data_IF_973310968402
#
_entry.id   IF_973310968402
#
_cell.length_a   1.000
_cell.length_b   1.000
_cell.length_c   1.000
_cell.angle_alpha   90.00
_cell.angle_beta   90.00
_cell.angle_gamma   90.00
#
_symmetry.space_group_name_H-M   'P 1'
#
loop_
_entity.id
_entity.type
_entity.pdbx_description
1 polymer ?
#
# COMPACT_ATOMS: atom_id res chain seq x y z
N UNK A 1 -6.63 2.54 -8.90
CA UNK A 1 -5.26 2.01 -8.83
C UNK A 1 -4.75 2.69 -7.29
N UNK A 2 -4.34 2.14 -6.39
CA UNK A 2 -4.15 3.07 -5.34
C UNK A 2 -2.53 3.52 -5.84
N UNK A 3 -2.65 4.52 -5.68
CA UNK A 3 -1.74 5.71 -6.21
C UNK A 3 -1.01 6.63 -4.98
N UNK A 4 -2.45 6.61 -3.52
CA UNK A 4 -1.77 7.67 -2.20
C UNK A 4 -2.71 7.01 -1.47
N UNK A 5 -1.85 7.09 -0.33
CA UNK A 5 -2.10 6.68 1.39
C UNK A 5 -1.63 7.47 2.56
N UNK A 6 -2.31 7.26 2.99
CA UNK A 6 -2.15 8.01 4.53
C UNK A 6 -1.74 6.39 5.58
N UNK A 7 -0.82 6.52 6.74
CA UNK A 7 -0.16 6.67 7.86
C UNK A 7 -0.13 7.61 9.05
N UNK A 8 -0.78 7.81 9.72
CA UNK A 8 -0.97 8.49 11.12
C UNK A 8 -0.72 8.27 12.04
N UNK A 9 -0.69 7.01 12.19
CA UNK A 9 -0.57 5.99 14.35
C UNK A 9 1.06 6.46 14.14
N UNK A 10 1.08 6.10 14.85
CA UNK A 10 2.56 6.81 15.82
C UNK A 10 3.05 5.38 15.80
N UNK A 11 4.91 5.64 15.74
CA UNK A 11 6.13 4.30 16.03
C UNK A 11 5.98 3.23 16.49
N UNK A 12 5.36 4.15 17.52
CA UNK A 12 5.22 2.79 18.52
C UNK A 12 4.17 1.87 18.90
N UNK A 13 2.70 2.11 18.37
CA UNK A 13 1.90 1.03 17.83
C UNK A 13 2.55 0.03 16.69
N UNK A 14 3.61 0.73 15.91
CA UNK A 14 3.67 -0.24 15.01
C UNK A 14 5.11 -1.26 15.74
N UNK A 15 6.15 -0.19 16.42
CA UNK A 15 6.80 -1.45 17.45
C UNK A 15 6.31 -2.69 17.84
N UNK A 16 4.83 -2.50 18.81
CA UNK A 16 4.26 -3.48 19.77
C UNK A 16 3.93 -4.28 18.80
N UNK A 17 3.06 -4.03 17.88
CA UNK A 17 2.19 -4.83 16.89
C UNK A 17 3.39 -6.02 16.27
N UNK A 18 4.76 -5.20 15.87
CA UNK A 18 5.65 -6.26 15.10
C UNK A 18 6.88 -6.64 16.12
N UNK A 19 6.79 -6.01 17.58
CA UNK A 19 7.65 -6.46 18.76
C UNK A 19 9.01 -6.07 18.50
N UNK A 20 9.04 -5.23 17.99
CA UNK A 20 10.60 -4.84 17.21
C UNK A 20 11.00 -3.54 18.14
N UNK A 21 12.22 -2.67 17.60
CA UNK A 21 12.52 -1.55 17.82
C UNK A 21 11.78 -0.69 17.30
N UNK A 22 11.67 0.56 18.01
CA UNK A 22 10.50 1.67 17.65
C UNK A 22 11.39 2.43 16.88
N UNK A 23 11.08 2.52 15.37
CA UNK A 23 11.34 3.00 14.56
C UNK A 23 11.73 4.59 14.79
N UNK A 24 12.91 5.89 14.78
CA UNK A 24 12.77 6.64 14.60
C UNK A 24 12.12 8.24 13.72
N UNK A 25 12.27 8.72 14.04
CA UNK A 25 11.92 10.02 13.38
C UNK A 25 10.72 9.67 12.13
N UNK A 26 9.52 8.63 12.80
CA UNK A 26 8.76 8.69 11.65
C UNK A 26 7.85 9.60 12.82
N UNK A 27 6.72 10.51 11.22
CA UNK A 27 6.07 11.52 11.84
C UNK A 27 4.14 11.21 10.98
N UNK A 28 3.29 11.47 11.54
CA UNK A 28 1.98 11.10 10.98
C UNK A 28 2.04 11.58 9.61
N UNK A 29 1.72 10.83 8.45
CA UNK A 29 1.94 11.14 7.55
C UNK A 29 0.52 10.73 6.34
N UNK A 30 -0.39 11.77 5.88
CA UNK A 30 -1.64 12.11 5.52
C UNK A 30 -1.63 12.01 3.86
N UNK A 31 -0.42 11.87 3.02
CA UNK A 31 -0.32 11.92 1.60
C UNK A 31 0.95 11.37 1.29
N UNK A 32 0.88 10.13 1.38
CA UNK A 32 2.31 9.44 0.85
C UNK A 32 2.04 8.49 -0.64
N UNK A 33 2.86 9.61 -1.40
CA UNK A 33 2.80 9.45 -2.80
C UNK A 33 4.18 8.52 -3.15
N UNK A 34 3.82 7.76 -4.40
CA UNK A 34 5.31 6.98 -5.03
C UNK A 34 6.06 8.04 -5.43
N UNK A 35 7.37 7.25 -5.40
CA UNK A 35 8.84 7.92 -4.85
C UNK A 35 9.13 7.96 -4.12
N UNK A 36 8.61 8.53 -2.77
CA UNK A 36 8.86 8.77 -1.35
C UNK A 36 9.09 7.41 -0.49
N UNK A 37 10.29 7.47 0.41
CA UNK A 37 10.55 6.49 1.24
C UNK A 37 9.36 6.20 2.17
N UNK A 38 8.83 4.74 2.44
CA UNK A 38 8.28 4.74 2.84
C UNK A 38 8.41 3.50 3.95
N UNK A 39 7.80 3.89 5.56
CA UNK A 39 8.22 2.46 6.07
C UNK A 39 7.45 0.71 5.68
N UNK A 40 8.17 -0.02 5.56
CA UNK A 40 7.63 -1.61 5.37
C UNK A 40 7.89 -2.25 6.56
N UNK A 41 7.30 -3.43 6.50
CA UNK A 41 7.85 -4.69 7.43
C UNK A 41 7.91 -6.10 6.82
N UNK A 42 8.54 -6.18 7.36
CA UNK A 42 9.16 -7.86 6.38
C UNK A 42 10.00 -8.94 7.76
N UNK A 43 9.99 -10.61 7.86
CA UNK A 43 10.79 -10.73 8.40
C UNK A 43 11.99 -11.15 7.88
N UNK A 44 12.80 -10.77 8.42
CA UNK A 44 14.60 -11.28 8.10
C UNK A 44 14.86 -12.23 8.93
N UNK A 45 15.21 -13.55 8.66
CA UNK A 45 15.64 -14.73 9.65
C UNK A 45 15.11 -15.29 10.42
N UNK A 46 13.50 -14.78 10.25
CA UNK A 46 12.48 -15.09 11.64
C UNK A 46 12.35 -14.21 12.59
N UNK A 47 13.21 -12.87 12.00
CA UNK A 47 12.70 -11.85 13.05
C UNK A 47 11.63 -11.01 12.25
N UNK A 48 11.28 -9.93 12.88
CA UNK A 48 10.58 -8.66 12.25
C UNK A 48 11.33 -7.17 12.14
N UNK A 49 11.47 -6.91 10.80
CA UNK A 49 12.22 -5.68 10.17
C UNK A 49 11.31 -4.81 9.56
N UNK A 50 11.53 -3.65 10.65
CA UNK A 50 11.30 -2.60 10.12
C UNK A 50 11.64 -1.21 9.26
N UNK A 51 11.96 -0.96 7.75
CA UNK A 51 12.54 -0.34 7.70
C UNK A 51 12.27 0.78 6.22
N UNK A 52 12.82 1.69 6.08
CA UNK A 52 12.39 2.48 4.94
C UNK A 52 12.79 1.99 3.29
N UNK A 53 11.85 1.30 2.42
CA UNK A 53 11.81 1.34 1.31
C UNK A 53 10.98 2.17 0.09
N UNK A 54 11.69 2.85 -0.82
CA UNK A 54 11.39 3.59 -1.87
C UNK A 54 9.86 2.89 -2.67
N UNK A 55 8.81 3.34 -2.46
CA UNK A 55 7.44 3.22 -3.47
C UNK A 55 7.72 3.64 -4.81
N UNK A 56 8.21 2.46 -5.24
CA UNK A 56 8.18 1.96 -7.00
C UNK A 56 9.59 1.48 -7.39
N UNK A 57 8.62 0.17 -7.88
CA UNK A 57 9.90 -0.91 -7.87
C UNK A 57 10.91 -0.96 -8.85
N UNK A 58 11.75 -0.84 -8.24
CA UNK A 58 13.41 -1.20 -9.41
C UNK A 58 13.78 -3.04 -9.17
N UNK A 59 13.66 -3.40 -10.13
CA UNK A 59 14.20 -4.95 -10.43
C UNK A 59 15.24 -5.22 -9.86
N UNK A 60 15.47 -6.08 -9.05
CA UNK A 60 17.14 -6.82 -8.25
C UNK A 60 18.17 -6.62 -9.60
N UNK A 61 17.46 -7.35 -10.43
CA UNK A 61 18.39 -7.63 -12.04
C UNK A 61 19.05 -6.11 -12.80
N UNK A 62 17.92 -5.01 -12.64
CA UNK A 62 17.85 -3.59 -13.49
C UNK A 62 19.18 -2.99 -13.74
N UNK A 63 20.14 -2.97 -14.34
CA UNK A 63 21.03 -2.81 -15.19
C UNK A 63 21.02 -1.14 -14.15
N UNK A 64 20.33 -0.25 -14.21
CA UNK A 64 20.69 1.27 -13.42
C UNK A 64 18.52 1.39 -12.70
N UNK A 65 19.69 2.16 -11.74
CA UNK A 65 18.34 2.82 -10.16
C UNK A 65 17.66 3.61 -11.23
N UNK A 66 17.68 4.28 -12.18
CA UNK A 66 16.91 5.16 -12.92
C UNK A 66 15.97 4.09 -14.20
N UNK A 67 15.11 2.79 -13.26
CA UNK A 67 14.47 2.09 -14.32
C UNK A 67 12.92 3.01 -14.28
N UNK A 68 12.80 2.80 -15.58
CA UNK A 68 11.35 3.35 -16.14
C UNK A 68 10.32 2.36 -17.09
N UNK A 69 9.26 2.05 -16.71
CA UNK A 69 8.48 2.57 -15.74
C UNK A 69 9.05 2.10 -14.29
N UNK A 70 8.85 2.73 -13.43
CA UNK A 70 8.37 2.15 -11.87
C UNK A 70 7.11 1.99 -11.45
N UNK A 71 6.65 0.35 -11.54
CA UNK A 71 5.63 0.23 -11.43
C UNK A 71 5.42 0.64 -9.93
N UNK A 72 4.53 0.99 -8.93
CA UNK A 72 4.30 1.37 -7.98
C UNK A 72 2.79 0.32 -7.29
N UNK A 73 2.32 -0.59 -8.19
CA UNK A 73 1.38 -1.56 -7.98
C UNK A 73 1.64 -2.84 -8.77
N UNK A 74 1.58 -4.18 -8.18
CA UNK A 74 1.29 -5.55 -9.07
C UNK A 74 -0.11 -5.85 -8.97
N UNK A 75 -0.35 -6.15 -10.05
CA UNK A 75 -1.47 -6.83 -10.25
C UNK A 75 -2.07 -8.49 -9.53
N UNK A 76 -2.30 -9.06 -8.32
CA UNK A 76 -2.19 -10.48 -8.10
C UNK A 76 -2.54 -11.07 -9.04
N UNK A 77 -3.49 -10.69 -10.24
CA UNK A 77 -4.01 -11.84 -11.04
C UNK A 77 -3.09 -12.28 -12.21
N UNK A 78 -2.32 -13.38 -12.12
CA UNK A 78 -1.21 -14.01 -13.01
C UNK A 78 0.01 -13.45 -12.86
N UNK A 79 0.68 -13.00 -11.36
CA UNK A 79 1.56 -12.92 -10.95
C UNK A 79 2.87 -13.67 -11.20
N UNK A 80 2.53 -14.66 -10.81
CA UNK A 80 3.09 -16.27 -10.52
C UNK A 80 4.12 -16.23 -11.92
N UNK A 81 3.54 -15.52 -12.81
CA UNK A 81 3.82 -15.49 -14.42
C UNK A 81 5.05 -14.51 -15.05
N UNK A 82 4.21 -13.71 -13.80
CA UNK A 82 5.27 -12.09 -14.48
C UNK A 82 6.47 -12.11 -13.72
N UNK A 83 7.40 -11.87 -14.72
CA UNK A 83 8.98 -11.55 -15.00
C UNK A 83 9.58 -10.81 -14.01
N UNK A 84 8.60 -9.79 -13.92
CA UNK A 84 8.98 -8.89 -12.87
C UNK A 84 9.11 -9.24 -11.86
N UNK A 85 7.71 -9.72 -11.04
CA UNK A 85 7.53 -10.24 -9.67
C UNK A 85 7.59 -11.49 -9.22
N UNK A 86 7.57 -12.51 -10.21
CA UNK A 86 7.38 -13.83 -9.37
C UNK A 86 8.02 -14.34 -8.45
N UNK A 87 9.43 -13.80 -8.86
CA UNK A 87 10.73 -14.12 -7.45
C UNK A 87 10.14 -13.41 -5.76
N UNK A 88 9.62 -12.14 -6.45
CA UNK A 88 9.18 -11.36 -4.66
C UNK A 88 8.26 -11.91 -4.08
N UNK A 89 7.29 -12.71 -4.72
CA UNK A 89 6.02 -13.31 -4.62
C UNK A 89 6.37 -14.56 -3.47
N UNK A 90 7.17 -15.36 -3.78
CA UNK A 90 7.43 -16.39 -2.92
C UNK A 90 8.63 -15.83 -1.79
N UNK A 91 9.65 -15.15 -1.85
CA UNK A 91 10.88 -14.78 -1.32
C UNK A 91 10.41 -12.88 -0.16
N UNK A 92 10.10 -11.99 -1.30
CA UNK A 92 9.89 -10.80 -0.83
C UNK A 92 8.69 -10.26 -0.24
N UNK A 93 8.28 -11.00 0.59
CA UNK A 93 6.78 -10.11 0.10
C UNK A 93 7.35 -9.23 2.13
N UNK A 94 6.42 -8.20 1.76
CA UNK A 94 6.25 -7.03 2.80
C UNK A 94 5.03 -6.38 3.54
N UNK A 95 4.55 -5.96 4.79
CA UNK A 95 3.57 -5.44 4.62
C UNK A 95 4.00 -3.68 4.60
N UNK A 96 3.25 -2.95 4.10
CA UNK A 96 2.76 -1.72 4.34
C UNK A 96 2.45 -0.66 4.93
N UNK A 97 1.98 -0.34 6.38
CA UNK A 97 1.36 0.09 7.30
C UNK A 97 0.44 1.59 6.43
N UNK A 98 -0.98 1.09 6.45
CA UNK A 98 -1.78 2.22 6.01
C UNK A 98 -2.95 2.52 7.03
N UNK A 99 -3.89 3.37 7.27
CA UNK A 99 -4.67 3.92 7.86
C UNK A 99 -5.58 4.28 7.14
N UNK A 100 -5.68 4.26 5.47
CA UNK A 100 -6.28 4.82 4.96
C UNK A 100 -5.33 4.69 3.44
N UNK A 101 -6.42 4.96 2.26
CA UNK A 101 -5.77 4.80 0.71
C UNK A 101 -7.00 6.01 0.11
N UNK A 102 -6.46 6.97 -1.26
CA UNK A 102 -7.04 7.30 -1.65
C UNK A 102 -7.75 7.33 -3.43
N UNK A 103 -8.67 7.15 -3.59
CA UNK A 103 -9.11 7.17 -4.91
C UNK A 103 -10.14 8.32 -5.50
N UNK A 104 -9.78 8.44 -6.85
CA UNK A 104 -10.95 9.92 -7.36
C UNK A 104 -11.92 9.48 -8.33
N UNK A 105 -12.82 9.98 -8.14
CA UNK A 105 -14.03 10.12 -9.13
C UNK A 105 -14.02 11.22 -9.86
N UNK A 106 -14.73 10.81 -11.36
CA UNK A 106 -14.69 11.92 -12.08
C UNK A 106 -13.85 11.77 -13.43
N UNK A 107 -13.65 12.65 -14.46
CA UNK A 107 -12.90 12.54 -15.72
C UNK A 107 -12.21 13.70 -15.73
N UNK A 108 -11.10 14.18 -16.16
CA UNK A 108 -10.53 15.20 -16.63
C UNK A 108 -10.15 16.26 -15.20
N UNK A 109 -10.12 17.33 -15.33
CA UNK A 109 -9.71 18.24 -14.10
C UNK A 109 -10.43 18.56 -12.78
N UNK A 110 -11.49 17.79 -12.86
CA UNK A 110 -12.22 17.85 -11.90
C UNK A 110 -12.66 16.01 -10.99
N UNK A 111 -11.33 16.02 -10.83
CA UNK A 111 -11.38 14.41 -9.80
C UNK A 111 -11.65 15.25 -8.39
N UNK A 112 -12.35 14.55 -8.05
CA UNK A 112 -13.11 14.32 -6.81
C UNK A 112 -12.23 13.09 -5.83
N UNK A 113 -11.84 13.74 -4.76
CA UNK A 113 -10.64 12.58 -3.99
C UNK A 113 -11.69 12.19 -3.21
N UNK A 114 -11.68 10.65 -2.57
CA UNK A 114 -12.31 9.90 -1.83
C UNK A 114 -10.84 9.74 -0.66
N UNK A 115 -10.98 9.30 0.68
CA UNK A 115 -10.33 8.63 1.26
C UNK A 115 -11.34 7.68 1.88
N UNK A 116 -10.45 6.66 1.56
CA UNK A 116 -10.93 5.02 1.86
C UNK A 116 -10.35 4.58 2.87
N UNK A 117 -11.02 4.37 4.09
CA UNK A 117 -10.68 3.96 5.03
C UNK A 117 -11.82 2.08 5.87
N UNK A 118 -10.99 1.05 6.60
CA UNK A 118 -11.74 0.22 6.97
C UNK A 118 -12.51 0.75 8.15
N UNK A 119 -13.99 -0.16 8.11
CA UNK A 119 -14.91 0.22 9.05
C UNK A 119 -14.41 -0.74 10.55
N UNK A 120 -13.60 -1.96 10.51
CA UNK A 120 -13.60 -2.45 11.10
C UNK A 120 -11.65 -2.60 12.09
N UNK A 121 -10.95 -1.98 11.28
CA UNK A 121 -9.45 -1.61 11.72
C UNK A 121 -9.12 -0.12 11.78
N UNK A 122 -8.38 0.19 12.66
CA UNK A 122 -8.23 1.56 13.22
C UNK A 122 -6.95 1.79 11.57
N UNK A 123 -6.03 0.97 11.42
CA UNK A 123 -5.15 0.55 10.19
C UNK A 123 -4.86 -0.54 9.76
N UNK A 124 -4.58 -1.36 9.12
CA UNK A 124 -4.26 -2.08 8.24
C UNK A 124 -2.70 -2.10 7.47
N UNK A 125 -2.53 -3.47 7.17
CA UNK A 125 -1.32 -3.56 6.11
C UNK A 125 -1.39 -3.77 4.64
N UNK A 126 -1.21 -2.89 3.71
CA UNK A 126 -1.24 -3.60 2.44
C UNK A 126 -0.12 -4.58 2.23
N UNK A 127 -0.82 -5.51 1.44
CA UNK A 127 -0.03 -6.67 1.05
C UNK A 127 1.07 -5.72 -0.27
N UNK A 128 2.36 -6.41 -0.03
CA UNK A 128 3.73 -5.67 -0.67
C UNK A 128 4.58 -6.28 -1.12
N UNK A 129 5.18 -6.72 -2.05
CA UNK A 129 6.05 -7.11 -2.54
C UNK A 129 7.91 -5.95 -2.69
N UNK A 130 8.43 -6.64 -2.04
CA UNK A 130 10.00 -5.74 -2.16
C UNK A 130 10.56 -5.96 -3.15
N UNK A 131 11.72 -5.32 -3.36
CA UNK A 131 13.30 -5.60 -4.01
C UNK A 131 14.63 -5.04 -3.74
N UNK A 132 15.47 -5.76 -3.88
CA UNK A 132 16.58 -4.85 -3.37
C UNK A 132 17.57 -4.66 -4.25
N UNK A 133 17.94 -3.35 -5.14
CA UNK A 133 18.62 -3.23 -5.85
C UNK A 133 19.70 -2.97 -5.68
N UNK A 134 20.81 -3.32 -6.86
CA UNK A 134 22.57 -2.90 -6.28
C UNK A 134 22.69 -2.40 -7.36
N UNK A 135 23.48 -1.40 -6.99
CA UNK A 135 24.30 -0.49 -7.97
C UNK A 135 26.19 -1.13 -7.79
N UNK A 136 26.56 -0.26 -8.62
CA UNK A 136 28.12 -0.46 -8.11
C UNK A 136 28.81 0.44 -7.22
N UNK A 137 29.54 -0.85 -6.44
CA UNK A 137 30.10 -0.25 -4.73
C UNK A 137 29.10 -0.55 -4.17
N UNK A 138 28.35 0.49 -3.05
CA UNK A 138 28.41 -0.40 -2.05
C UNK A 138 26.35 0.66 -2.26
N UNK A 139 26.17 0.93 -3.51
CA UNK A 139 24.67 2.05 -3.88
C UNK A 139 23.76 0.15 -3.52
N UNK A 140 22.77 0.92 -2.50
CA UNK A 140 21.58 -0.03 -2.18
C UNK A 140 20.38 0.80 -2.21
N UNK A 141 19.69 0.27 -2.92
CA UNK A 141 18.34 1.04 -3.30
C UNK A 141 17.15 -0.03 -2.86
N UNK A 142 16.07 -0.08 -1.65
CA UNK A 142 14.94 -0.84 -0.99
C UNK A 142 14.09 -0.28 -1.98
N UNK A 143 13.13 -1.29 -2.49
CA UNK A 143 11.81 -0.38 -3.10
C UNK A 143 10.62 -1.64 -2.96
N UNK A 144 9.66 -0.77 -3.48
CA UNK A 144 8.53 -2.22 -3.08
C UNK A 144 7.52 -1.94 -3.93
N UNK A 145 6.37 -2.29 -4.37
CA UNK A 145 5.05 -2.41 -5.21
C UNK A 145 3.98 -2.93 -4.20
N UNK A 146 2.78 -2.49 -4.34
CA UNK A 146 1.54 -2.65 -3.44
C UNK A 146 0.88 -3.37 -4.42
N UNK A 147 0.77 -4.80 -4.08
CA UNK A 147 -0.47 -5.53 -4.21
C UNK A 147 -2.02 -5.28 -4.82
N UNK A 148 -2.11 -5.43 -5.58
CA UNK A 148 -3.90 -5.15 -6.20
C UNK A 148 -4.83 -5.90 -6.79
N UNK A 149 -6.17 -6.00 -6.24
CA UNK A 149 -6.74 -7.35 -6.74
C UNK A 149 -8.13 -6.29 -7.05
N UNK A 150 -8.71 -7.26 -8.01
CA UNK A 150 -10.49 -6.49 -8.39
C UNK A 150 -11.17 -6.44 -7.30
N UNK A 151 -11.60 -5.11 -7.38
CA UNK A 151 -12.42 -4.22 -6.06
C UNK A 151 -13.64 -5.21 -6.22
N UNK A 152 -13.63 -4.60 -4.70
CA UNK A 152 -15.07 -5.43 -3.73
C UNK A 152 -15.82 -4.95 -3.37
N UNK A 153 -17.40 -4.89 -2.70
CA UNK A 153 -18.39 -4.33 -2.26
C UNK A 153 -18.81 -2.73 -3.04
N UNK A 154 -18.59 -1.93 -2.03
CA UNK A 154 -19.13 -0.82 -2.46
C UNK A 154 -17.51 0.46 -3.27
N UNK A 155 -16.52 -0.27 -3.23
CA UNK A 155 -15.23 0.20 -4.52
C UNK A 155 -15.81 0.13 -5.52
N UNK A 156 -16.34 -0.97 -6.03
CA UNK A 156 -16.78 -1.17 -7.40
C UNK A 156 -16.84 0.10 -8.66
N UNK A 157 -17.83 0.87 -8.02
CA UNK A 157 -18.38 1.74 -8.14
C UNK A 157 -17.35 3.08 -8.28
N UNK A 158 -16.14 3.30 -7.83
CA UNK A 158 -15.46 4.25 -7.47
C UNK A 158 -13.66 3.90 -8.31
N UNK A 159 -13.58 3.13 -8.48
CA UNK A 159 -12.62 2.34 -9.38
C UNK A 159 -12.54 0.67 -9.49
N UNK A 160 -12.02 0.01 -10.77
CA UNK A 160 -12.16 -1.44 -10.78
C UNK A 160 -10.66 -2.04 -9.86
N UNK A 161 -10.26 -1.28 -9.81
CA UNK A 161 -9.25 -2.33 -8.44
C UNK A 161 -9.07 -1.43 -6.86
N UNK A 162 -8.51 -2.12 -6.18
CA UNK A 162 -8.72 -2.15 -4.86
C UNK A 162 -7.06 -2.87 -4.03
N UNK A 163 -5.99 -1.91 -3.21
CA UNK A 163 -5.16 -2.62 -2.97
C UNK A 163 -5.80 -3.62 -1.70
N UNK A 164 -5.09 -4.69 -2.06
CA UNK A 164 -5.06 -5.86 -1.30
C UNK A 164 -4.25 -5.51 0.12
N UNK A 165 -5.30 -5.71 0.71
CA UNK A 165 -5.12 -4.96 2.80
C UNK A 165 -5.83 -6.38 3.58
N UNK A 166 -4.80 -6.41 4.53
CA UNK A 166 -4.89 -7.04 5.81
C UNK A 166 -5.08 -6.91 7.36
N UNK A 167 -5.64 -7.72 7.69
CA UNK A 167 -5.83 -7.16 9.67
C UNK A 167 -4.90 -7.29 9.97
N UNK A 168 -4.13 -7.02 11.19
CA UNK A 168 -3.22 -7.38 11.86
C UNK A 168 -3.28 -9.05 11.99
N UNK A 169 -4.32 -9.65 12.28
CA UNK A 169 -4.29 -11.03 12.39
C UNK A 169 -3.96 -11.81 11.23
N UNK A 170 -3.86 -11.37 10.05
CA UNK A 170 -2.91 -12.31 9.10
C UNK A 170 -1.44 -11.57 8.50
N UNK A 171 -1.23 -10.50 9.55
CA UNK A 171 -0.04 -10.13 8.97
C UNK A 171 1.43 -11.51 9.58
N UNK A 172 1.35 -11.75 9.97
CA UNK A 172 2.37 -12.83 10.90
C UNK A 172 2.76 -14.23 9.16
N UNK A 173 1.23 -14.40 8.69
CA UNK A 173 0.99 -15.54 8.45
C UNK A 173 1.19 -15.08 6.58
N UNK A 174 0.84 -13.50 6.41
CA UNK A 174 1.40 -12.80 5.04
C UNK A 174 3.08 -13.27 4.95
N UNK A 175 3.38 -12.52 5.93
CA UNK A 175 5.37 -12.67 6.22
C UNK A 175 5.77 -13.95 6.11
N UNK A 176 5.28 -14.52 6.89
CA UNK A 176 5.99 -16.06 6.83
C UNK A 176 5.75 -17.28 6.08
N UNK A 177 4.52 -17.10 4.81
CA UNK A 177 4.20 -18.17 4.60
C UNK A 177 4.76 -19.03 3.76
N UNK A 178 5.28 -20.24 3.50
CA UNK A 178 5.87 -21.33 2.52
C UNK A 178 5.15 -21.38 1.17
N UNK A 179 5.81 -21.30 0.09
CA UNK A 179 5.63 -21.34 -1.09
C UNK A 179 4.80 -22.77 -1.69
N UNK A 180 3.35 -22.55 -1.31
CA UNK A 180 2.58 -23.72 -1.80
C UNK A 180 1.07 -23.15 -1.72
N UNK A 181 0.80 -22.16 -0.88
CA UNK A 181 -0.18 -21.20 -1.24
C UNK A 181 -0.23 -19.97 -2.56
N UNK A 182 -1.60 -20.80 -2.89
CA UNK A 182 -1.30 -19.54 -4.42
C UNK A 182 -1.66 -18.36 -3.61
N UNK A 183 -1.33 -16.98 -4.49
CA UNK A 183 -1.59 -15.86 -3.98
C UNK A 183 -2.99 -15.66 -4.35
N UNK A 184 -3.83 -16.31 -4.74
CA UNK A 184 -5.28 -16.24 -5.19
C UNK A 184 -5.87 -16.85 -3.45
N UNK A 185 -5.25 -17.24 -2.73
CA UNK A 185 -5.91 -17.83 -1.62
C UNK A 185 -6.13 -15.94 -0.57
N UNK A 186 -5.26 -15.22 -0.96
CA UNK A 186 -4.95 -14.33 0.30
C UNK A 186 -6.03 -13.22 -0.47
N UNK A 187 -6.92 -13.40 -1.56
CA UNK A 187 -8.19 -12.22 -1.69
C UNK A 187 -9.48 -12.70 -0.22
N UNK A 188 -9.68 -13.75 0.08
CA UNK A 188 -10.46 -14.51 0.44
C UNK A 188 -10.31 -13.75 2.01
N UNK A 189 -8.95 -13.37 2.86
CA UNK A 189 -8.57 -13.12 3.90
C UNK A 189 -8.57 -11.59 3.48
N UNK A 190 -8.73 -10.80 3.17
CA UNK A 190 -8.69 -9.26 2.60
C UNK A 190 -9.67 -8.22 3.47
N UNK A 191 -9.35 -7.23 3.50
CA UNK A 191 -10.17 -6.40 4.19
C UNK A 191 -10.83 -6.23 3.25
N UNK A 192 -12.41 -5.87 3.15
CA UNK A 192 -13.79 -5.62 2.32
C UNK A 192 -14.65 -4.40 2.65
N UNK A 193 -14.28 -4.43 4.23
CA UNK A 193 -15.40 -3.59 4.95
C UNK A 193 -15.24 -2.20 4.76
N UNK A 194 -15.08 -1.31 3.47
CA UNK A 194 -14.62 0.14 3.28
C UNK A 194 -15.62 1.43 3.47
N UNK A 195 -15.14 2.19 4.30
CA UNK A 195 -15.36 3.13 4.23
C UNK A 195 -15.17 4.26 3.60
N UNK A 196 -16.21 4.81 2.35
CA UNK A 196 -15.70 5.71 1.39
C UNK A 196 -15.91 7.47 1.98
N UNK A 197 -15.30 8.12 2.07
CA UNK A 197 -15.39 9.65 2.31
C UNK A 197 -14.87 10.83 1.50
N UNK A 198 -15.91 11.48 0.81
CA UNK A 198 -14.79 13.04 -0.03
C UNK A 198 -14.26 13.56 1.06
N UNK A 199 -13.09 14.01 0.38
CA UNK A 199 -11.81 14.86 1.38
C UNK A 199 -11.61 16.01 0.19
N UNK A 200 -11.22 17.13 1.35
CA UNK A 200 -10.04 18.19 0.31
C UNK A 200 -9.67 17.77 -0.56
N UNK A 201 -10.06 18.26 -2.18
CA UNK A 201 -9.10 18.71 -2.52
C UNK A 201 -7.31 19.24 -2.29
N UNK A 202 -7.67 19.75 -1.21
CA UNK A 202 -5.83 19.89 -1.00
C UNK A 202 -5.01 18.69 -1.08
N UNK A 203 -5.57 17.27 -0.96
CA UNK A 203 -4.58 16.32 -1.18
C UNK A 203 -4.49 15.92 -2.82
N UNK A 204 -4.87 16.83 -3.44
CA UNK A 204 -4.36 16.58 -5.13
C UNK A 204 -2.84 17.00 -5.24
N UNK A 205 -2.28 17.96 -4.44
CA UNK A 205 -1.06 18.00 -4.46
C UNK A 205 0.15 17.19 -3.64
N UNK A 206 0.38 16.68 -3.98
CA UNK A 206 2.16 15.73 -3.08
C UNK A 206 2.42 16.43 -1.97
N UNK A 207 3.00 17.93 -2.42
CA UNK A 207 3.62 18.54 -1.21
C UNK A 207 2.23 18.99 -0.17
N UNK A 208 1.54 18.73 -0.19
CA UNK A 208 0.39 18.69 1.08
C UNK A 208 0.58 17.50 1.95
N UNK A 209 0.78 17.38 3.25
CA UNK A 209 0.83 16.32 3.59
C UNK A 209 0.67 16.45 5.44
N UNK A 210 -0.55 16.52 5.63
CA UNK A 210 -1.14 17.31 6.91
C UNK A 210 -2.66 16.70 7.09
N UNK A 211 -3.08 17.03 8.14
CA UNK A 211 -4.43 15.92 8.58
C UNK A 211 -5.35 17.12 7.64
N UNK A 212 -5.05 18.58 7.52
CA UNK A 212 -6.32 18.93 6.43
C UNK A 212 -6.46 17.88 5.25
N UNK A 213 -5.85 17.02 4.67
CA UNK A 213 -5.98 16.46 3.40
C UNK A 213 -7.35 15.28 3.81
N UNK A 214 -7.31 14.70 4.84
CA UNK A 214 -8.20 14.05 5.61
C UNK A 214 -9.94 14.51 5.98
N UNK A 215 -9.77 15.66 5.86
CA UNK A 215 -10.83 16.61 6.45
C UNK A 215 -12.07 16.04 5.35
N UNK A 216 -13.44 15.88 5.89
CA UNK A 216 -14.44 15.48 5.23
C UNK A 216 -14.87 16.93 4.24
N UNK A 217 -15.35 16.63 3.10
CA UNK A 217 -16.03 18.19 2.28
C UNK A 217 -17.89 17.62 2.85
N UNK A 218 -18.13 18.64 2.88
CA UNK A 218 -19.66 18.48 2.41
C UNK A 218 -20.39 18.41 1.49
N UNK A 219 -19.57 18.33 -0.14
CA UNK A 219 -19.59 17.84 -1.08
C UNK A 219 -21.01 16.63 -0.84
N UNK A 220 -21.89 16.91 -1.00
CA UNK A 220 -22.72 15.55 -1.68
C UNK A 220 -22.61 14.98 -2.61
N UNK A 221 -21.29 14.38 -2.76
CA UNK A 221 -21.59 13.42 -3.89
C UNK A 221 -22.48 11.95 -3.88
N UNK A 222 -23.22 12.15 -4.63
CA UNK A 222 -24.23 11.21 -4.67
C UNK A 222 -23.40 9.52 -4.42
N UNK A 223 -23.76 9.48 -3.50
CA UNK A 223 -23.14 7.73 -3.15
C UNK A 223 -23.88 6.48 -3.60
N UNK A 224 -24.99 6.85 -3.74
CA UNK A 224 -26.11 6.06 -4.89
C UNK A 224 -25.04 5.63 -5.75
N UNK A 225 -24.34 6.09 -6.09
CA UNK A 225 -23.44 5.95 -7.34
C UNK A 225 -22.96 5.03 -7.27
N UNK A 226 -22.56 4.55 -6.20
CA UNK A 226 -22.11 3.12 -5.75
C UNK A 226 -22.37 2.16 -4.80
N UNK A 227 -23.57 2.10 -4.72
CA UNK A 227 -24.52 0.96 -4.71
C UNK A 227 -24.68 -0.26 -5.51
N UNK A 228 -24.32 -0.08 -6.58
CA UNK A 228 -24.91 -0.97 -7.32
C UNK A 228 -23.28 -2.41 -7.80
#
# INVERSE_FOLDING_TARGET
MCGRFTFSRSSRELAEVFRTKRPKGLRPRYNIAPGQDVLTARYDRGEPVLELRNWGWIPSWAKVAKFSPRPINARREGISGNRMFRKAVTENRCLVPADGFYEWSGRGGGRNPFHITSKSQNWFGFAGLYSEWRGKGEERIGSFAILTCVSSGNLKGLHGRMPLAFNRAMFAKWLTDQPGNTIEDWTSCAITDWSVSPVNPRVNNVRNDDPRCILRTAHQVNLELFAK
#
